data_IF_409883226419
#
_entry.id   IF_409883226419
#
_cell.length_a   1.000
_cell.length_b   1.000
_cell.length_c   1.000
_cell.angle_alpha   90.00
_cell.angle_beta   90.00
_cell.angle_gamma   90.00
#
_symmetry.space_group_name_H-M   'P 1'
#
loop_
_entity.id
_entity.type
_entity.pdbx_description
1 polymer ?
#
# COMPACT_ATOMS: atom_id res chain seq x y z
N UNK A 1 26.03 2.31 -11.06
CA UNK A 1 24.55 2.29 -10.90
C UNK A 1 24.56 4.08 -10.03
N UNK A 2 23.38 4.35 -10.05
CA UNK A 2 23.32 5.92 -9.42
C UNK A 2 21.84 5.22 -9.03
N UNK A 3 22.13 5.47 -7.51
CA UNK A 3 20.69 5.49 -6.62
C UNK A 3 19.76 7.43 -6.64
N UNK A 4 18.83 7.38 -7.54
CA UNK A 4 17.69 8.70 -7.62
C UNK A 4 17.06 9.19 -6.23
N UNK A 5 17.25 10.02 -5.75
CA UNK A 5 16.16 10.84 -4.50
C UNK A 5 14.62 11.64 -5.31
N UNK A 6 13.93 11.07 -5.06
CA UNK A 6 12.30 11.98 -5.18
C UNK A 6 12.26 12.73 -4.37
N UNK A 7 11.53 14.30 -4.38
CA UNK A 7 10.86 15.03 -3.38
C UNK A 7 9.47 14.80 -3.29
N UNK A 8 8.88 14.31 -4.00
CA UNK A 8 7.63 14.28 -4.20
C UNK A 8 6.95 12.65 -5.03
N UNK A 9 5.76 12.32 -4.40
CA UNK A 9 5.06 11.11 -4.94
C UNK A 9 5.21 11.45 -6.80
N UNK A 10 4.72 13.22 -7.40
CA UNK A 10 4.95 13.73 -8.56
C UNK A 10 6.11 13.00 -8.84
N UNK A 11 7.23 13.41 -8.36
CA UNK A 11 8.33 13.47 -9.48
C UNK A 11 8.83 11.88 -9.50
N UNK A 12 8.40 11.33 -8.57
CA UNK A 12 8.61 9.67 -8.59
C UNK A 12 7.85 8.88 -9.76
N UNK A 13 6.69 9.34 -9.86
CA UNK A 13 5.73 8.58 -10.74
C UNK A 13 5.99 9.18 -12.17
N UNK A 14 6.91 10.25 -12.95
CA UNK A 14 7.07 10.89 -13.88
C UNK A 14 8.71 9.71 -14.61
N UNK A 15 8.60 9.28 -13.25
CA UNK A 15 10.26 8.01 -13.99
C UNK A 15 9.59 6.74 -13.57
N UNK A 16 8.34 6.11 -12.69
CA UNK A 16 8.22 4.85 -12.34
C UNK A 16 6.35 4.66 -12.69
N UNK A 17 5.73 5.37 -13.08
CA UNK A 17 4.56 5.29 -13.58
C UNK A 17 4.23 4.31 -14.56
N UNK A 18 4.99 4.53 -15.69
CA UNK A 18 4.77 3.55 -16.97
C UNK A 18 5.23 2.21 -16.93
N UNK A 19 6.64 1.80 -15.97
CA UNK A 19 7.24 0.81 -15.43
C UNK A 19 6.28 -0.65 -14.33
N UNK A 20 5.84 0.68 -13.66
CA UNK A 20 4.42 0.02 -12.37
C UNK A 20 3.31 -0.25 -13.43
N UNK A 21 2.91 0.59 -14.36
CA UNK A 21 1.66 0.20 -15.20
C UNK A 21 1.88 -0.87 -15.93
N UNK A 22 3.29 -1.79 -16.70
CA UNK A 22 3.63 -2.81 -17.15
C UNK A 22 2.77 -3.83 -16.38
N UNK A 23 2.52 -3.91 -15.29
CA UNK A 23 2.13 -5.07 -14.29
C UNK A 23 1.13 -4.43 -13.38
N UNK A 24 0.27 -3.69 -13.49
CA UNK A 24 -0.62 -2.66 -12.68
C UNK A 24 -1.12 -3.77 -11.84
N UNK A 25 -1.27 -4.54 -11.72
CA UNK A 25 -2.08 -5.81 -10.62
C UNK A 25 -1.15 -6.13 -9.59
N UNK A 26 0.12 -6.68 -9.88
CA UNK A 26 1.48 -6.56 -9.42
C UNK A 26 2.10 -5.24 -8.51
N UNK A 27 2.15 -4.85 -9.08
CA UNK A 27 2.55 -2.94 -8.36
C UNK A 27 1.14 -2.07 -8.48
N UNK A 28 -0.10 -2.31 -7.70
CA UNK A 28 -0.92 -1.87 -7.21
C UNK A 28 -1.11 -1.01 -6.39
N UNK A 29 -0.09 -1.82 -5.09
CA UNK A 29 0.32 -1.26 -3.93
C UNK A 29 0.85 -0.02 -3.85
N UNK A 30 2.01 -0.43 -4.76
CA UNK A 30 3.07 0.79 -4.71
C UNK A 30 2.45 2.06 -5.75
N UNK A 31 1.98 1.69 -6.82
CA UNK A 31 1.13 2.68 -7.94
C UNK A 31 0.08 3.45 -7.16
N UNK A 32 -1.21 2.84 -6.45
CA UNK A 32 -1.53 3.06 -6.05
C UNK A 32 -1.33 4.12 -4.51
N UNK A 33 -0.79 4.20 -4.00
CA UNK A 33 0.15 5.12 -2.74
C UNK A 33 0.69 6.22 -3.38
N UNK A 34 1.50 6.32 -4.34
CA UNK A 34 2.18 7.35 -5.27
C UNK A 34 1.31 8.10 -5.76
N UNK A 35 0.13 7.68 -6.76
CA UNK A 35 -1.29 8.37 -7.32
C UNK A 35 -1.75 8.83 -6.29
N UNK A 36 -2.21 8.57 -4.76
CA UNK A 36 -2.36 9.21 -4.03
C UNK A 36 -1.96 9.99 -3.46
N UNK A 37 -1.05 10.09 -2.71
CA UNK A 37 -0.30 11.17 -2.66
C UNK A 37 0.53 12.02 -3.33
N UNK A 38 0.34 12.16 -4.59
CA UNK A 38 0.54 12.70 -5.78
C UNK A 38 -1.15 13.55 -6.30
N UNK A 39 -1.81 12.93 -5.88
CA UNK A 39 -3.54 13.40 -6.15
C UNK A 39 -3.59 14.35 -4.51
N UNK A 40 -2.81 13.93 -3.48
CA UNK A 40 -4.05 14.21 -2.54
C UNK A 40 -2.27 14.69 -1.20
N UNK A 41 -1.38 15.63 -1.75
CA UNK A 41 -0.07 15.88 -1.24
C UNK A 41 -0.50 16.66 0.54
N UNK A 42 -1.56 17.13 1.00
CA UNK A 42 -1.99 17.74 1.59
C UNK A 42 -2.19 16.76 3.01
N UNK A 43 -2.10 15.29 2.23
CA UNK A 43 -2.66 13.91 3.28
C UNK A 43 -0.97 13.35 4.00
N UNK A 44 -0.36 13.90 3.69
CA UNK A 44 0.94 13.68 3.97
C UNK A 44 1.31 14.51 5.44
N UNK A 45 1.16 13.75 6.38
CA UNK A 45 1.58 14.36 8.03
C UNK A 45 3.17 14.43 7.92
N UNK A 46 3.56 13.36 7.42
CA UNK A 46 5.37 13.58 7.16
C UNK A 46 5.73 12.93 5.74
N UNK A 47 7.47 13.18 5.95
CA UNK A 47 8.20 12.94 4.35
C UNK A 47 7.87 11.41 4.07
N UNK A 48 7.94 11.19 2.68
CA UNK A 48 8.05 9.78 2.30
C UNK A 48 9.07 9.71 1.90
N UNK A 49 10.30 8.40 1.81
CA UNK A 49 11.09 8.24 1.32
C UNK A 49 10.97 7.42 -0.07
N UNK A 50 11.39 8.04 -1.15
CA UNK A 50 11.07 7.83 -2.71
C UNK A 50 12.92 7.82 -3.46
N UNK A 51 12.75 6.25 -3.37
CA UNK A 51 13.85 6.26 -4.15
C UNK A 51 13.90 5.24 -5.93
N UNK A 52 14.91 4.78 -6.62
CA UNK A 52 15.06 4.73 -7.48
C UNK A 52 16.75 4.24 -7.65
N UNK A 53 16.56 3.16 -8.21
CA UNK A 53 18.61 2.79 -8.66
C UNK A 53 18.31 2.53 -10.13
N UNK A 54 19.00 2.94 -10.80
CA UNK A 54 19.21 2.97 -12.34
C UNK A 54 20.80 2.67 -12.88
N UNK A 55 21.41 2.16 -13.84
CA UNK A 55 22.66 2.26 -14.42
C UNK A 55 22.66 2.67 -15.87
N UNK A 56 23.55 2.26 -17.03
CA UNK A 56 23.73 3.55 -18.03
C UNK A 56 22.34 2.92 -19.15
N UNK A 57 21.76 1.59 -18.73
CA UNK A 57 20.59 1.30 -19.74
C UNK A 57 19.16 1.41 -19.30
N UNK A 58 18.80 0.92 -18.04
CA UNK A 58 17.78 1.28 -17.06
C UNK A 58 17.55 1.41 -16.53
N UNK A 59 16.16 1.53 -15.49
CA UNK A 59 15.62 1.20 -14.38
C UNK A 59 16.10 -0.47 -13.58
N UNK A 60 16.36 -0.73 -12.58
CA UNK A 60 16.69 -1.57 -12.16
C UNK A 60 15.42 -2.23 -10.49
N UNK A 61 15.17 -1.12 -9.65
CA UNK A 61 14.68 -1.06 -8.11
C UNK A 61 14.04 -0.17 -8.14
N UNK A 62 12.84 0.35 -7.42
CA UNK A 62 12.20 1.57 -6.89
C UNK A 62 11.76 0.97 -5.48
N UNK A 63 11.77 2.20 -4.29
CA UNK A 63 11.17 1.94 -3.35
C UNK A 63 9.95 2.76 -3.04
N UNK A 64 9.36 3.02 -1.94
CA UNK A 64 8.31 3.81 -1.42
C UNK A 64 8.12 3.60 -0.01
N UNK A 65 8.87 4.31 0.92
CA UNK A 65 8.70 3.79 2.70
C UNK A 65 8.08 5.55 3.03
N UNK A 66 6.75 5.43 3.53
CA UNK A 66 6.28 5.92 4.60
C UNK A 66 6.69 5.41 6.19
N UNK A 67 6.69 6.72 6.76
CA UNK A 67 6.30 6.67 8.24
C UNK A 67 5.54 5.24 9.01
N UNK A 68 6.07 4.58 10.01
CA UNK A 68 4.89 3.50 10.67
C UNK A 68 4.42 2.12 9.36
N UNK A 69 5.10 2.50 8.58
CA UNK A 69 4.69 1.35 7.33
C UNK A 69 5.82 0.65 6.71
N UNK A 70 5.48 -0.69 6.46
CA UNK A 70 6.55 -1.60 5.42
C UNK A 70 6.59 -0.80 4.33
N UNK A 71 8.00 -1.30 4.11
CA UNK A 71 8.93 -0.60 2.58
C UNK A 71 8.70 -1.21 1.74
N UNK A 72 7.86 -0.68 0.75
CA UNK A 72 7.58 -0.95 -0.76
C UNK A 72 8.84 -1.04 -1.57
N UNK A 73 9.08 -2.41 -2.10
CA UNK A 73 10.12 -2.93 -2.95
C UNK A 73 9.45 -3.57 -4.20
N UNK A 74 10.40 -2.40 -5.44
CA UNK A 74 9.74 -2.82 -7.05
C UNK A 74 10.96 -3.23 -7.43
N UNK A 75 11.00 -4.29 -8.29
CA UNK A 75 12.18 -4.73 -9.20
C UNK A 75 11.96 -4.49 -10.54
N UNK A 76 12.13 -4.59 -11.02
CA UNK A 76 11.94 -3.92 -12.73
C UNK A 76 13.48 -4.91 -13.38
N UNK A 77 14.21 -5.50 -12.65
CA UNK A 77 15.60 -6.59 -13.67
C UNK A 77 15.46 -7.49 -12.20
N UNK A 78 16.24 -8.24 -12.90
CA UNK A 78 16.84 -9.93 -12.00
C UNK A 78 17.91 -9.84 -11.39
N UNK A 79 18.98 -9.00 -12.02
CA UNK A 79 20.09 -8.49 -11.43
C UNK A 79 19.99 -7.59 -10.44
N UNK A 80 19.40 -7.37 -9.56
CA UNK A 80 18.69 -5.76 -8.97
C UNK A 80 19.73 -5.98 -7.28
N UNK A 81 20.45 -7.14 -6.94
CA UNK A 81 21.61 -7.27 -5.70
C UNK A 81 21.93 -6.35 -5.49
N UNK A 82 22.79 -5.64 -6.35
CA UNK A 82 23.58 -4.63 -6.10
C UNK A 82 22.68 -2.85 -5.50
N UNK A 83 21.60 -2.94 -6.57
CA UNK A 83 20.44 -2.00 -6.51
C UNK A 83 19.99 -1.65 -5.00
N UNK A 84 19.63 -3.26 -4.58
CA UNK A 84 18.79 -3.23 -3.04
C UNK A 84 20.18 -2.90 -2.45
N UNK A 85 21.43 -3.69 -2.37
CA UNK A 85 22.11 -3.49 -1.59
C UNK A 85 22.80 -1.45 -1.41
N UNK A 86 22.04 -1.11 -2.62
CA UNK A 86 22.64 0.27 -2.28
C UNK A 86 21.79 1.36 -1.91
N UNK A 87 20.43 0.95 -2.15
CA UNK A 87 19.09 1.00 -1.16
C UNK A 87 18.92 0.71 0.42
N UNK A 88 19.47 -0.14 0.58
CA UNK A 88 19.83 -0.65 1.78
C UNK A 88 20.82 0.34 3.13
N UNK A 89 21.94 0.34 2.23
CA UNK A 89 22.71 1.32 2.73
C UNK A 89 22.35 2.88 2.99
N UNK A 90 21.59 3.35 1.51
CA UNK A 90 21.46 4.87 1.50
C UNK A 90 20.16 4.57 3.36
N UNK A 91 19.27 3.94 3.45
CA UNK A 91 18.52 3.64 4.46
C UNK A 91 19.63 3.91 5.86
N UNK A 92 20.04 3.28 5.94
CA UNK A 92 21.09 2.75 6.44
C UNK A 92 21.79 4.10 7.41
N UNK A 93 22.03 4.37 6.19
CA UNK A 93 23.54 6.07 6.63
C UNK A 93 21.92 7.15 6.72
N UNK A 94 20.97 7.21 6.19
CA UNK A 94 19.84 8.24 6.65
C UNK A 94 19.05 7.85 7.92
N UNK A 95 19.59 6.33 8.55
CA UNK A 95 18.66 6.57 9.91
C UNK A 95 17.27 6.28 9.76
N UNK A 96 16.92 5.50 8.64
CA UNK A 96 16.16 4.93 8.31
C UNK A 96 15.69 3.96 8.72
N UNK A 97 14.59 3.46 9.81
CA UNK A 97 14.44 2.10 10.06
C UNK A 97 12.79 1.72 9.65
N UNK A 98 12.80 0.87 8.38
CA UNK A 98 11.47 0.04 7.93
C UNK A 98 11.11 -0.62 9.07
N UNK A 99 9.59 -0.53 9.44
CA UNK A 99 8.98 -2.11 10.50
C UNK A 99 9.47 -3.27 9.31
N UNK A 100 9.25 -3.25 7.93
CA UNK A 100 9.50 -4.42 7.41
C UNK A 100 9.66 -4.12 5.94
N UNK A 101 9.07 -4.96 4.75
CA UNK A 101 9.68 -4.76 3.01
C UNK A 101 8.24 -5.33 2.57
N UNK A 102 7.11 -4.87 2.04
CA UNK A 102 6.27 -5.78 1.29
C UNK A 102 6.37 -5.34 0.09
N UNK A 103 6.51 -6.91 -0.73
CA UNK A 103 7.17 -7.10 -2.47
C UNK A 103 6.90 -8.62 -2.27
N UNK A 104 7.00 -9.11 -3.95
CA UNK A 104 6.40 -10.17 -4.24
C UNK A 104 7.79 -11.37 -3.06
N UNK A 105 7.77 -12.58 -2.78
CA UNK A 105 8.44 -12.92 -2.26
C UNK A 105 9.95 -12.99 -1.88
N UNK A 106 10.26 -13.20 -3.32
CA UNK A 106 11.58 -13.34 -3.69
C UNK A 106 12.28 -11.78 -3.47
N UNK A 107 11.78 -10.91 -3.53
CA UNK A 107 12.14 -9.37 -3.12
C UNK A 107 12.20 -9.30 -2.18
N UNK A 108 11.50 -9.76 -1.33
CA UNK A 108 11.12 -9.28 -0.10
C UNK A 108 12.14 -9.99 0.72
N UNK A 109 12.19 -11.42 0.43
CA UNK A 109 13.59 -11.95 1.27
C UNK A 109 14.62 -11.70 0.81
N UNK A 110 15.16 -10.97 -0.41
CA UNK A 110 16.36 -10.70 -0.60
C UNK A 110 16.57 -9.14 -0.02
N UNK A 111 15.48 -8.24 -0.11
CA UNK A 111 15.78 -7.43 0.64
C UNK A 111 16.21 -7.39 2.21
N UNK A 112 15.26 -8.54 2.72
CA UNK A 112 15.47 -8.59 4.43
C UNK A 112 16.64 -8.88 4.43
N UNK A 113 17.63 -9.97 4.15
CA UNK A 113 18.61 -10.39 3.97
C UNK A 113 19.53 -9.60 3.71
N UNK A 114 19.68 -8.51 2.63
CA UNK A 114 20.56 -7.63 2.66
C UNK A 114 20.80 -6.51 4.23
N UNK A 115 19.41 -6.25 4.35
CA UNK A 115 19.23 -5.33 5.66
C UNK A 115 19.40 -6.13 7.01
N UNK A 116 19.66 -7.33 7.30
CA UNK A 116 20.06 -8.29 8.19
C UNK A 116 21.68 -7.83 8.21
N UNK A 117 22.33 -8.06 7.11
CA UNK A 117 23.58 -8.24 6.87
C UNK A 117 23.96 -6.80 7.70
N UNK A 118 23.38 -5.49 7.51
CA UNK A 118 23.92 -4.04 7.52
C UNK A 118 23.47 -3.91 8.64
N UNK A 119 22.31 -4.25 9.26
CA UNK A 119 21.75 -3.42 10.28
C UNK A 119 21.67 -4.54 12.16
N UNK A 120 21.93 -6.15 11.75
CA UNK A 120 22.06 -6.87 12.81
C UNK A 120 20.74 -7.49 13.19
N UNK A 121 19.46 -7.09 12.07
CA UNK A 121 18.15 -7.39 12.64
C UNK A 121 17.68 -8.81 12.35
N UNK A 122 17.32 -9.91 12.91
CA UNK A 122 16.84 -10.58 12.56
C UNK A 122 15.32 -10.29 11.82
N UNK A 123 15.11 -11.07 10.67
CA UNK A 123 14.01 -10.69 9.73
C UNK A 123 12.91 -12.37 9.84
N UNK A 124 12.06 -11.75 10.44
CA UNK A 124 10.35 -12.41 10.36
C UNK A 124 9.51 -11.95 9.05
N UNK A 125 8.97 -13.24 9.06
CA UNK A 125 7.56 -13.04 8.40
C UNK A 125 6.66 -13.04 8.77
N UNK A 126 6.17 -11.68 8.32
CA UNK A 126 4.86 -11.21 9.35
C UNK A 126 3.60 -11.95 8.55
N UNK A 127 3.47 -11.50 7.46
CA UNK A 127 2.36 -11.99 6.90
C UNK A 127 2.95 -12.36 5.20
N UNK A 128 1.92 -13.42 4.54
CA UNK A 128 1.59 -13.89 3.16
C UNK A 128 0.29 -13.16 2.36
N UNK A 129 0.58 -11.98 2.25
CA UNK A 129 -0.86 -11.34 1.46
C UNK A 129 -0.40 -11.96 -0.32
N UNK A 130 -1.90 -11.99 -0.60
CA UNK A 130 -2.07 -12.24 -1.86
C UNK A 130 -3.03 -10.99 -2.71
N UNK A 131 -2.51 -10.99 -4.11
CA UNK A 131 -3.22 -10.04 -5.12
C UNK A 131 -4.47 -10.87 -5.85
N UNK A 132 -5.62 -10.37 -6.09
CA UNK A 132 -6.70 -11.01 -6.77
C UNK A 132 -7.07 -9.89 -8.03
N UNK A 133 -7.34 -10.15 -9.03
CA UNK A 133 -7.67 -9.88 -10.34
C UNK A 133 -8.47 -10.43 -10.81
N UNK A 134 -9.43 -9.55 -10.71
CA UNK A 134 -10.99 -10.00 -11.49
C UNK A 134 -11.03 -9.98 -12.93
N UNK A 135 -10.71 -10.87 -13.84
CA UNK A 135 -10.68 -10.94 -14.71
C UNK A 135 -12.22 -11.23 -16.10
N UNK A 136 -13.40 -11.75 -15.06
CA UNK A 136 -14.55 -12.37 -15.51
C UNK A 136 -15.43 -12.17 -14.20
N UNK A 137 -16.71 -11.96 -14.13
CA UNK A 137 -17.80 -12.21 -13.26
C UNK A 137 -18.59 -12.99 -14.15
N UNK A 138 -19.05 -14.00 -12.88
CA UNK A 138 -20.20 -15.09 -13.54
C UNK A 138 -21.50 -14.55 -12.75
N UNK A 139 -22.43 -14.55 -13.33
CA UNK A 139 -23.59 -14.34 -12.94
C UNK A 139 -24.17 -15.45 -11.64
N UNK A 140 -24.18 -14.95 -10.27
CA UNK A 140 -24.73 -15.63 -9.59
C UNK A 140 -26.03 -15.25 -9.00
N UNK A 141 -26.93 -16.07 -7.86
CA UNK A 141 -27.39 -15.54 -7.20
C UNK A 141 -27.26 -14.71 -6.33
N UNK A 142 -27.56 -13.67 -5.69
CA UNK A 142 -27.18 -12.65 -5.03
C UNK A 142 -27.90 -12.42 -3.79
N UNK A 143 -27.18 -12.75 -2.94
CA UNK A 143 -28.06 -12.58 -1.36
C UNK A 143 -28.73 -11.17 -1.49
N UNK A 144 -30.22 -11.56 -0.82
CA UNK A 144 -30.66 -10.55 -0.22
C UNK A 144 -30.56 -9.40 -0.18
N UNK A 145 -30.36 -8.21 -0.89
CA UNK A 145 -30.19 -6.81 -0.32
C UNK A 145 -29.85 -5.62 -1.26
N UNK A 146 -29.14 -4.93 -0.93
CA UNK A 146 -28.37 -3.86 -1.96
C UNK A 146 -26.92 -2.92 -1.14
N UNK A 147 -26.44 -2.71 -2.48
CA UNK A 147 -24.77 -2.01 -1.80
C UNK A 147 -25.25 -0.33 -2.16
N UNK A 148 -25.38 0.30 -0.86
CA UNK A 148 -25.46 1.84 -0.55
C UNK A 148 -24.25 2.39 -0.11
N UNK A 149 -24.62 3.80 0.02
CA UNK A 149 -23.40 4.31 0.47
C UNK A 149 -24.56 4.21 2.14
N UNK A 150 -23.60 4.28 3.24
CA UNK A 150 -23.90 4.59 4.14
C UNK A 150 -24.93 5.72 5.00
N UNK A 151 -25.73 6.10 5.71
CA UNK A 151 -25.86 6.78 6.39
C UNK A 151 -25.00 7.37 7.55
N UNK A 152 -25.31 8.58 7.66
CA UNK A 152 -24.31 9.49 8.59
C UNK A 152 -24.32 8.98 10.00
N UNK A 153 -25.73 8.61 10.69
CA UNK A 153 -25.97 8.02 11.83
C UNK A 153 -25.15 6.46 12.21
N UNK A 154 -25.34 5.54 10.64
CA UNK A 154 -24.70 4.24 10.44
C UNK A 154 -22.79 4.29 11.27
N UNK A 155 -22.32 5.29 10.99
CA UNK A 155 -21.28 5.89 11.57
C UNK A 155 -20.27 5.17 12.42
N UNK A 156 -21.01 5.26 13.61
CA UNK A 156 -20.75 4.30 14.84
C UNK A 156 -20.95 3.00 14.65
N UNK A 157 -21.33 2.41 14.51
CA UNK A 157 -21.91 1.18 14.37
C UNK A 157 -20.70 0.72 12.95
N UNK A 158 -20.24 1.28 12.31
CA UNK A 158 -19.49 0.98 11.29
C UNK A 158 -18.40 1.42 12.05
N UNK A 159 -17.97 2.35 12.79
CA UNK A 159 -16.67 2.10 13.48
C UNK A 159 -16.21 1.24 14.63
N UNK A 160 -17.19 0.58 15.31
CA UNK A 160 -17.05 -0.27 16.31
C UNK A 160 -16.95 -1.50 15.40
N UNK A 161 -17.42 -2.09 13.85
CA UNK A 161 -17.24 -2.92 13.21
C UNK A 161 -15.67 -3.04 12.88
N UNK A 162 -15.17 -1.50 12.38
CA UNK A 162 -13.68 -1.39 12.12
C UNK A 162 -12.91 -1.73 13.33
N UNK A 163 -12.92 -1.65 14.74
CA UNK A 163 -12.33 -1.92 15.36
C UNK A 163 -12.21 -3.58 16.31
N UNK A 164 -13.89 -3.82 15.88
CA UNK A 164 -13.94 -5.19 16.38
C UNK A 164 -12.72 -5.98 15.28
N UNK A 165 -12.87 -5.73 14.36
CA UNK A 165 -12.58 -6.35 13.19
C UNK A 165 -10.65 -6.24 13.42
N UNK A 166 -10.00 -5.07 13.65
CA UNK A 166 -8.38 -4.90 14.05
C UNK A 166 -8.04 -5.21 15.00
N UNK A 167 -9.04 -5.62 16.09
CA UNK A 167 -8.31 -6.49 17.24
C UNK A 167 -8.63 -8.14 16.78
N UNK A 168 -9.57 -8.95 16.01
CA UNK A 168 -9.33 -9.91 15.73
C UNK A 168 -8.52 -10.44 14.33
N UNK A 169 -7.58 -9.59 13.94
CA UNK A 169 -6.81 -9.72 12.76
C UNK A 169 -5.36 -8.85 13.61
N UNK A 170 -5.47 -8.94 14.55
CA UNK A 170 -4.13 -8.88 15.98
C UNK A 170 -3.06 -7.17 15.01
N UNK A 171 -4.11 -6.26 14.83
CA UNK A 171 -3.83 -4.67 13.91
C UNK A 171 -4.39 -3.93 14.86
N UNK A 172 -4.84 -3.63 16.53
CA UNK A 172 -5.71 -2.79 16.80
C UNK A 172 -5.45 -1.70 16.95
N UNK A 173 -6.75 -0.89 16.47
CA UNK A 173 -6.21 0.64 15.84
C UNK A 173 -7.22 1.07 17.24
N UNK A 174 -6.99 2.67 17.54
CA UNK A 174 -7.60 2.85 18.71
C UNK A 174 -8.17 3.85 17.97
N UNK A 175 -9.52 3.91 18.46
CA UNK A 175 -11.22 4.63 18.52
C UNK A 175 -10.95 5.71 18.14
N UNK A 176 -10.19 6.63 18.17
CA UNK A 176 -9.95 8.10 17.40
C UNK A 176 -9.49 7.87 15.43
N UNK A 177 -8.42 7.11 15.70
CA UNK A 177 -8.02 6.31 14.79
C UNK A 177 -8.96 5.72 13.85
N UNK A 178 -9.86 5.09 14.05
CA UNK A 178 -10.90 4.52 13.72
C UNK A 178 -11.60 5.38 12.97
N UNK A 179 -12.76 6.02 13.79
CA UNK A 179 -13.50 7.27 13.65
C UNK A 179 -12.94 8.07 12.85
N UNK A 180 -11.62 9.10 12.68
CA UNK A 180 -11.12 9.83 11.88
C UNK A 180 -11.12 8.85 10.10
N UNK A 181 -10.38 8.08 10.49
CA UNK A 181 -10.45 7.19 9.26
C UNK A 181 -12.15 6.90 8.53
N UNK A 182 -12.76 6.51 9.17
CA UNK A 182 -14.21 6.55 8.59
C UNK A 182 -15.08 7.65 8.02
N UNK A 183 -14.82 8.45 8.91
CA UNK A 183 -15.07 10.11 8.65
C UNK A 183 -14.83 10.44 7.28
N UNK A 184 -13.18 10.22 7.30
CA UNK A 184 -12.68 10.76 6.11
C UNK A 184 -13.33 9.44 4.48
N UNK A 185 -13.04 8.50 4.82
CA UNK A 185 -13.94 7.43 4.20
C UNK A 185 -15.38 7.90 3.57
N UNK A 186 -15.84 8.01 4.10
CA UNK A 186 -17.50 8.54 4.38
C UNK A 186 -17.66 9.83 3.43
N UNK A 187 -16.96 10.87 3.64
CA UNK A 187 -16.35 12.39 2.98
C UNK A 187 -15.84 12.00 1.24
N UNK A 188 -15.11 11.29 1.51
CA UNK A 188 -14.39 10.69 0.35
C UNK A 188 -15.59 9.92 -0.73
N UNK A 189 -16.52 9.26 0.05
CA UNK A 189 -17.21 8.69 -0.94
C UNK A 189 -16.98 6.85 -1.48
N UNK A 190 -16.14 6.72 -0.56
CA UNK A 190 -15.25 5.78 -0.65
C UNK A 190 -15.88 4.24 0.41
N UNK A 191 -16.67 4.50 1.18
CA UNK A 191 -17.61 3.96 2.01
C UNK A 191 -19.05 3.39 1.63
N UNK A 192 -19.33 1.44 1.33
CA UNK A 192 -20.67 1.45 1.17
C UNK A 192 -20.88 0.36 2.73
N UNK A 193 -22.35 0.10 2.44
CA UNK A 193 -23.01 -0.43 3.10
C UNK A 193 -23.63 -1.59 2.21
N UNK A 194 -23.54 -3.12 2.71
CA UNK A 194 -24.96 -4.10 1.75
C UNK A 194 -25.44 -4.19 3.19
N UNK A 195 -26.83 -3.60 2.65
CA UNK A 195 -28.36 -3.43 3.42
C UNK A 195 -29.33 -4.27 2.94
N UNK A 196 -30.15 -5.03 4.02
CA UNK A 196 -31.13 -6.49 3.90
C UNK A 196 -32.36 -5.69 4.09
N UNK A 197 -32.05 -3.92 3.32
CA UNK A 197 -33.47 -3.11 3.54
C UNK A 197 -33.83 -2.80 4.86
N UNK A 198 -33.52 -3.33 5.80
CA UNK A 198 -33.49 -2.51 7.05
C UNK A 198 -32.32 -1.95 7.62
N UNK A 199 -31.35 -2.84 7.90
CA UNK A 199 -29.98 -2.06 8.51
C UNK A 199 -28.62 -2.66 7.46
N UNK A 200 -27.41 -1.51 7.34
CA UNK A 200 -26.27 -2.63 7.55
C UNK A 200 -26.09 -3.95 7.82
N UNK A 201 -25.54 -5.07 6.97
CA UNK A 201 -25.42 -5.41 7.72
C UNK A 201 -23.60 -6.40 6.96
N UNK A 202 -22.84 -5.54 6.69
CA UNK A 202 -21.44 -5.43 6.13
C UNK A 202 -21.33 -4.62 5.42
N UNK A 203 -20.12 -4.19 5.94
CA UNK A 203 -19.25 -2.82 5.59
C UNK A 203 -18.24 -3.34 4.32
N UNK A 204 -17.97 -2.23 3.28
CA UNK A 204 -16.40 -2.25 2.38
C UNK A 204 -16.24 -1.04 2.03
N UNK A 205 -14.30 -1.15 1.74
CA UNK A 205 -14.11 0.29 1.48
C UNK A 205 -13.34 0.37 0.24
N UNK A 206 -13.62 1.49 -1.06
CA UNK A 206 -13.19 1.28 -2.30
C UNK A 206 -11.53 1.79 -1.59
N UNK A 207 -10.41 1.40 -2.42
CA UNK A 207 -8.93 1.34 -1.84
C UNK A 207 -8.42 2.16 -3.20
N UNK A 208 -7.97 3.36 -3.20
CA UNK A 208 -6.74 3.85 -3.95
C UNK A 208 -6.84 3.25 -5.96
N UNK A 209 -8.00 3.87 -6.50
CA UNK A 209 -8.06 3.65 -7.87
C UNK A 209 -6.85 3.86 -8.61
N UNK A 210 -6.45 2.72 -9.42
CA UNK A 210 -5.28 2.61 -10.10
C UNK A 210 -5.34 3.58 -11.74
N UNK A 211 -4.64 3.27 -12.56
CA UNK A 211 -4.99 3.95 -13.98
C UNK A 211 -6.20 2.98 -14.59
N UNK A 212 -5.33 1.75 -14.45
CA UNK A 212 -6.50 0.59 -15.81
C UNK A 212 -7.52 -0.32 -14.66
N UNK A 213 -7.11 -0.26 -13.16
CA UNK A 213 -8.01 -1.12 -12.10
C UNK A 213 -8.49 -0.62 -11.04
N UNK A 214 -9.81 -0.37 -10.67
CA UNK A 214 -10.73 0.02 -10.05
C UNK A 214 -10.61 -0.70 -8.52
#
# INVERSE_FOLDING_TARGET
>A
MIIRSYRNAADFLRVMQAPLEENEVANSLMLGVALQYARHPERLTEPIYYRSVHDATSLIAAVIHAQNHPLLAYQHRSDSTDAFSMIVADLYQSKIRPSGVNAPIKVSRKFAHLWQVVSGYQPEVHDRQRLYQCTRTTMIDLAEGELRPPDKKELNILTDWVLQFSEIVGDALDEKTAETMLQQRFKDGDLFVWSDGIQAVSMLMKNRPITHTI
#
